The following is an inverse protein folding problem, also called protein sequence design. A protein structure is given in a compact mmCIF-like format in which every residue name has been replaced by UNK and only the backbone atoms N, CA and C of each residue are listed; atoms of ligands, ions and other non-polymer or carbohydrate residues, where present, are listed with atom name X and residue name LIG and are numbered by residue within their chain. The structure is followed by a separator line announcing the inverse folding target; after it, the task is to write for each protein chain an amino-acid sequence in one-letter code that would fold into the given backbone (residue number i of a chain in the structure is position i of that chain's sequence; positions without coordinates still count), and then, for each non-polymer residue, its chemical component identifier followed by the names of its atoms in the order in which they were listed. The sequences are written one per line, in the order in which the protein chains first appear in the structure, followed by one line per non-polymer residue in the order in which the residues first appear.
data_IF_326639730872
#
_entry.id   IF_326639730872
#
_cell.length_a   1.000
_cell.length_b   1.000
_cell.length_c   1.000
_cell.angle_alpha   90.00
_cell.angle_beta   90.00
_cell.angle_gamma   90.00
#
_symmetry.space_group_name_H-M   'P 1'
#
loop_
_entity.id
_entity.type
_entity.pdbx_description
1 polymer ?
#
# COMPACT_ATOMS: atom_id res chain seq x y z
N UNK A 1 -0.80 5.35 13.82
CA UNK A 1 0.06 6.15 14.32
C UNK A 1 0.95 6.25 13.43
N UNK A 2 2.49 6.45 14.07
CA UNK A 2 3.76 6.41 14.04
C UNK A 2 3.94 5.98 12.57
N UNK A 3 3.66 4.39 12.39
CA UNK A 3 3.94 3.82 10.98
C UNK A 3 3.39 5.00 9.51
N UNK A 4 1.77 4.83 10.11
CA UNK A 4 0.73 5.47 8.89
C UNK A 4 1.91 7.36 8.81
N UNK A 5 1.94 8.12 10.19
CA UNK A 5 3.02 9.25 9.61
C UNK A 5 4.15 9.26 8.91
N UNK A 6 5.07 8.06 9.55
CA UNK A 6 6.09 8.31 7.99
C UNK A 6 5.53 7.21 6.90
N UNK A 7 4.82 6.84 6.35
CA UNK A 7 4.40 6.13 5.46
C UNK A 7 3.20 6.74 4.80
N UNK A 8 2.57 7.52 5.37
CA UNK A 8 1.72 7.43 3.99
C UNK A 8 1.40 9.13 3.51
N UNK A 9 2.36 10.07 4.28
CA UNK A 9 2.85 11.29 3.67
C UNK A 9 3.88 11.20 2.39
N UNK A 10 5.21 10.77 2.97
CA UNK A 10 6.00 10.17 2.04
C UNK A 10 5.59 9.30 0.65
N UNK A 11 4.82 8.14 0.79
CA UNK A 11 4.65 7.58 -0.78
C UNK A 11 3.81 9.22 -1.59
N UNK A 12 2.93 9.71 -0.75
CA UNK A 12 2.25 10.99 -1.58
C UNK A 12 3.40 12.00 -1.69
N UNK A 13 4.29 11.92 -1.10
CA UNK A 13 5.27 13.42 -2.28
C UNK A 13 6.15 12.80 -3.02
N UNK A 14 6.49 10.70 -2.66
CA UNK A 14 7.10 10.64 -3.74
C UNK A 14 6.64 10.57 -5.24
N UNK A 15 5.35 10.13 -4.97
CA UNK A 15 4.20 10.59 -6.16
C UNK A 15 3.85 11.53 -7.04
N UNK A 16 4.23 12.78 -5.76
CA UNK A 16 4.42 14.08 -6.64
C UNK A 16 5.62 14.68 -7.56
N UNK A 17 6.53 13.57 -6.49
CA UNK A 17 7.81 14.13 -7.10
C UNK A 17 8.82 13.62 -8.71
N UNK A 18 7.69 12.07 -8.26
CA UNK A 18 7.50 11.66 -10.10
C UNK A 18 6.72 11.77 -11.00
N UNK A 19 5.31 12.70 -10.62
CA UNK A 19 5.06 12.75 -11.73
C UNK A 19 4.93 14.40 -12.26
N UNK A 20 4.94 14.99 -13.48
CA UNK A 20 4.84 15.61 -14.52
C UNK A 20 3.75 16.74 -13.84
N UNK A 21 4.95 18.46 -13.85
CA UNK A 21 3.86 19.43 -13.08
C UNK A 21 2.30 19.40 -13.40
N UNK A 22 1.90 19.29 -14.83
CA UNK A 22 0.74 19.14 -15.42
C UNK A 22 -0.34 18.87 -14.62
N UNK A 23 0.28 17.46 -14.30
CA UNK A 23 -0.52 16.43 -13.94
C UNK A 23 -0.31 15.80 -12.55
N UNK A 24 0.32 16.40 -11.45
CA UNK A 24 0.65 16.03 -10.16
C UNK A 24 -0.65 16.05 -9.44
N UNK A 25 -2.16 16.67 -9.58
CA UNK A 25 -3.23 16.86 -8.85
C UNK A 25 -3.74 14.90 -9.61
N UNK A 26 -3.78 15.30 -10.61
CA UNK A 26 -3.74 13.82 -11.54
C UNK A 26 -3.30 12.35 -10.76
N UNK A 27 -2.54 13.00 -10.75
CA UNK A 27 -1.36 11.25 -10.18
C UNK A 27 -1.62 11.31 -9.22
N UNK A 28 -2.04 11.63 -8.04
CA UNK A 28 -2.57 11.56 -6.43
C UNK A 28 -3.44 11.13 -6.28
N UNK A 29 -4.47 11.80 -6.94
CA UNK A 29 -6.02 11.05 -7.58
C UNK A 29 -5.88 9.54 -8.01
N UNK A 30 -5.26 9.30 -8.66
CA UNK A 30 -5.24 7.97 -9.17
C UNK A 30 -4.17 7.09 -8.27
N UNK A 31 -3.32 7.30 -7.80
CA UNK A 31 -2.49 6.64 -6.33
C UNK A 31 -4.06 6.44 -5.51
N UNK A 32 -4.57 7.21 -4.96
CA UNK A 32 -6.33 7.31 -4.12
C UNK A 32 -6.87 6.16 -4.74
N UNK A 33 -7.04 6.08 -5.93
CA UNK A 33 -8.03 5.23 -6.76
C UNK A 33 -7.34 3.32 -6.41
N UNK A 34 -5.93 3.37 -7.08
CA UNK A 34 -5.28 2.43 -6.62
C UNK A 34 -5.20 1.57 -5.43
N UNK A 35 -4.80 2.27 -4.23
CA UNK A 35 -4.98 2.05 -3.18
C UNK A 35 -6.20 1.92 -2.92
N UNK A 36 -7.39 2.08 -3.40
CA UNK A 36 -8.72 1.90 -2.84
C UNK A 36 -9.20 0.46 -3.43
N UNK A 37 -8.76 0.49 -4.77
CA UNK A 37 -9.36 -0.89 -5.46
C UNK A 37 -8.14 -2.35 -5.12
N UNK A 38 -7.16 -1.44 -4.42
CA UNK A 38 -5.86 -2.79 -4.00
C UNK A 38 -6.69 -3.03 -2.78
N UNK A 39 -7.45 -2.26 -2.32
CA UNK A 39 -7.40 -2.57 -0.25
C UNK A 39 -9.03 -3.54 -0.47
N UNK A 40 -9.68 -3.34 -1.64
CA UNK A 40 -11.15 -4.08 -1.75
C UNK A 40 -10.79 -5.97 -1.85
N UNK A 41 -10.13 -6.25 -2.35
CA UNK A 41 -9.44 -7.59 -2.79
C UNK A 41 -8.73 -8.29 -1.71
N UNK A 42 -7.74 -6.88 -1.32
CA UNK A 42 -6.90 -7.06 0.28
C UNK A 42 -7.54 -7.39 1.09
N UNK A 43 -9.15 -6.53 1.46
CA UNK A 43 -9.58 -6.64 2.51
C UNK A 43 -10.41 -8.53 2.64
N UNK A 44 -11.21 -8.41 1.47
CA UNK A 44 -12.07 -9.68 1.47
C UNK A 44 -10.80 -11.02 1.50
N UNK A 45 -9.46 -11.05 1.36
CA UNK A 45 -9.03 -11.84 0.99
C UNK A 45 -8.47 -11.99 2.59
N UNK A 46 -8.12 -10.90 3.47
CA UNK A 46 -7.18 -11.08 5.01
C UNK A 46 -8.80 -11.66 5.46
N UNK A 47 -10.21 -11.05 5.43
CA UNK A 47 -11.25 -11.68 5.88
C UNK A 47 -11.30 -13.08 5.73
N UNK A 48 -11.39 -13.66 4.70
CA UNK A 48 -10.82 -15.09 4.57
C UNK A 48 -9.96 -16.02 5.28
N UNK A 49 -8.98 -15.97 5.03
CA UNK A 49 -7.83 -16.00 5.80
C UNK A 49 -8.29 -15.88 7.23
N UNK A 50 -8.40 -14.71 8.15
CA UNK A 50 -9.01 -14.55 9.38
C UNK A 50 -10.05 -15.68 9.76
N UNK A 51 -10.89 -16.29 8.69
CA UNK A 51 -11.63 -17.24 9.20
C UNK A 51 -11.75 -18.46 9.04
N UNK A 52 -10.76 -18.62 8.02
CA UNK A 52 -10.76 -20.13 7.71
C UNK A 52 -9.17 -20.26 8.08
N UNK A 53 -8.68 -20.17 8.55
CA UNK A 53 -6.72 -20.39 8.98
C UNK A 53 -7.06 -19.81 9.97
N UNK A 54 -7.11 -18.67 10.18
CA UNK A 54 -6.90 -17.83 12.04
C UNK A 54 -6.64 -16.61 11.51
N UNK A 55 -6.36 -15.63 12.80
CA UNK A 55 -5.77 -14.59 12.38
C UNK A 55 -4.54 -14.62 12.69
N UNK A 56 -3.82 -15.26 12.92
CA UNK A 56 -2.49 -15.08 13.12
C UNK A 56 -2.07 -15.32 11.49
N UNK A 57 -2.77 -15.75 10.58
CA UNK A 57 -2.23 -16.33 9.39
C UNK A 57 -2.29 -14.76 8.56
N UNK A 58 -3.77 -14.30 8.66
CA UNK A 58 -4.20 -12.84 8.04
C UNK A 58 -2.41 -11.39 8.44
N UNK A 59 -1.87 -12.00 9.79
CA UNK A 59 -0.76 -11.33 9.82
C UNK A 59 0.37 -11.46 9.11
N UNK A 60 0.86 -12.92 8.91
CA UNK A 60 1.98 -13.46 8.23
C UNK A 60 1.79 -12.64 6.96
N UNK A 61 0.57 -13.20 6.31
CA UNK A 61 0.58 -12.94 4.89
C UNK A 61 0.57 -11.11 4.53
N UNK A 62 0.21 -10.17 5.55
CA UNK A 62 0.29 -8.73 5.70
C UNK A 62 2.02 -8.05 6.12
N UNK A 63 2.32 -9.16 6.52
CA UNK A 63 3.84 -9.21 7.02
C UNK A 63 4.85 -9.07 5.95
N UNK A 64 4.23 -10.11 4.84
CA UNK A 64 5.18 -10.64 3.86
C UNK A 64 5.09 -9.86 2.62
N UNK A 65 3.86 -9.30 3.16
CA UNK A 65 3.42 -8.31 1.26
C UNK A 65 4.17 -7.22 1.58
N UNK A 66 4.20 -6.63 3.25
CA UNK A 66 4.73 -5.31 3.38
C UNK A 66 6.35 -5.40 3.10
N UNK A 67 7.06 -6.66 3.29
CA UNK A 67 8.45 -7.25 3.25
C UNK A 67 8.79 -7.34 1.91
N UNK A 68 7.74 -7.55 1.21
CA UNK A 68 7.98 -7.65 -0.55
C UNK A 68 8.16 -6.50 -1.02
N UNK A 69 7.25 -5.62 -0.72
CA UNK A 69 7.16 -4.15 -0.87
C UNK A 69 7.95 -3.16 -0.39
N UNK A 70 8.76 -3.77 0.58
CA UNK A 70 10.12 -3.10 0.55
C UNK A 70 11.09 -3.20 0.29
N UNK A 71 11.03 -4.38 -0.50
CA UNK A 71 12.28 -4.89 -1.32
C UNK A 71 12.21 -4.12 -2.89
N UNK A 72 10.89 -4.39 -3.18
CA UNK A 72 10.59 -4.01 -4.55
C UNK A 72 10.88 -2.17 -4.62
N UNK A 73 10.33 -1.80 -3.35
CA UNK A 73 10.73 0.13 -3.48
C UNK A 73 12.38 0.01 -3.15
N UNK A 74 13.56 -1.08 -2.36
CA UNK A 74 14.82 -0.74 -2.33
C UNK A 74 15.46 -1.20 -3.59
N UNK A 75 15.19 -1.98 -4.00
CA UNK A 75 15.58 -2.47 -5.65
C UNK A 75 15.30 -1.50 -7.23
N UNK A 76 14.17 -0.66 -7.09
CA UNK A 76 13.27 -0.04 -8.22
C UNK A 76 14.09 1.87 -8.02
N UNK A 77 14.19 1.67 -6.47
CA UNK A 77 14.76 3.35 -6.16
C UNK A 77 16.20 3.03 -5.60
#
# INVERSE_FOLDING_TARGET
GLYSGFTDGVEKALVSDLAPREVRATAIGLHGTLIGIGLFPASFIAGQLWTLVGPAAAFYVGAGTGFLAALGLLLIL
#
